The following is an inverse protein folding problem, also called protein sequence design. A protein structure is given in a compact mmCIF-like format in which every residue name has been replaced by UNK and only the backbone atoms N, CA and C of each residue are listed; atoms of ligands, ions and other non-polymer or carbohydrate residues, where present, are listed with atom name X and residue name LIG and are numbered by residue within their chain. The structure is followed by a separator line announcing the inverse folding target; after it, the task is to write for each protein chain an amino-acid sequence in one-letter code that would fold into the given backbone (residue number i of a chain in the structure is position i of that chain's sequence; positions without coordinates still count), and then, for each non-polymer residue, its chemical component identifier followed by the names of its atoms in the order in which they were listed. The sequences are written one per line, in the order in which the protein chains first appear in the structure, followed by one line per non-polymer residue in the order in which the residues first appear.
data_IF_264282842955
#
_entry.id   IF_264282842955
#
_cell.length_a   1.000
_cell.length_b   1.000
_cell.length_c   1.000
_cell.angle_alpha   90.00
_cell.angle_beta   90.00
_cell.angle_gamma   90.00
#
_symmetry.space_group_name_H-M   'P 1'
#
loop_
_entity.id
_entity.type
_entity.pdbx_description
1 polymer ?
#
# COMPACT_ATOMS: atom_id res chain seq x y z
N UNK A 1 17.11 -8.45 -10.33
CA UNK A 1 15.91 -9.50 -10.38
C UNK A 1 15.32 -10.12 -9.95
N UNK A 2 14.32 -10.82 -9.38
CA UNK A 2 14.48 -12.33 -8.41
C UNK A 2 14.63 -13.32 -10.03
N UNK A 3 14.65 -14.11 -8.99
CA UNK A 3 14.40 -15.85 -10.12
C UNK A 3 13.62 -15.99 -10.01
N UNK A 4 13.68 -17.23 -11.00
CA UNK A 4 12.06 -17.88 -11.15
C UNK A 4 11.58 -18.56 -9.93
N UNK A 5 12.60 -18.86 -9.55
CA UNK A 5 12.18 -19.60 -8.24
C UNK A 5 11.75 -18.85 -7.27
N UNK A 6 12.21 -17.53 -6.72
CA UNK A 6 12.21 -16.42 -5.69
C UNK A 6 10.71 -16.00 -6.87
N UNK A 7 10.52 -15.46 -7.55
CA UNK A 7 9.25 -15.64 -8.15
C UNK A 7 7.90 -16.32 -7.78
N UNK A 8 8.24 -17.59 -7.66
CA UNK A 8 7.24 -18.59 -7.14
C UNK A 8 6.90 -18.86 -6.24
N UNK A 9 7.72 -18.56 -5.35
CA UNK A 9 7.85 -18.70 -3.76
C UNK A 9 6.71 -17.32 -3.56
N UNK A 10 7.08 -15.83 -3.95
CA UNK A 10 6.22 -14.90 -3.98
C UNK A 10 4.98 -14.95 -4.20
N UNK A 11 4.60 -15.56 -5.42
CA UNK A 11 3.35 -15.75 -6.09
C UNK A 11 2.64 -16.90 -5.11
N UNK A 12 3.21 -17.94 -4.68
CA UNK A 12 2.33 -18.76 -3.63
C UNK A 12 2.12 -17.78 -2.12
N UNK A 13 3.43 -17.46 -1.95
CA UNK A 13 2.80 -16.12 -0.39
C UNK A 13 1.81 -15.20 -0.92
N UNK A 14 1.40 -14.53 -2.17
CA UNK A 14 0.74 -13.76 -2.43
C UNK A 14 -0.64 -14.17 -2.48
N UNK A 15 -0.49 -15.38 -2.82
CA UNK A 15 -1.89 -16.65 -3.20
C UNK A 15 -2.60 -16.68 -1.82
N UNK A 16 -1.64 -17.17 -0.78
CA UNK A 16 -2.06 -17.37 0.65
C UNK A 16 -2.66 -16.17 0.97
N UNK A 17 -1.91 -14.90 0.95
CA UNK A 17 -2.23 -13.54 1.74
C UNK A 17 -3.41 -13.06 1.26
N UNK A 18 -3.67 -13.06 0.19
CA UNK A 18 -4.47 -11.95 -0.49
C UNK A 18 -5.88 -12.18 -0.04
N UNK A 19 -6.19 -13.85 0.21
CA UNK A 19 -7.47 -14.06 0.76
C UNK A 19 -7.82 -13.52 2.19
N UNK A 20 -6.80 -13.49 3.00
CA UNK A 20 -6.83 -12.78 4.36
C UNK A 20 -7.25 -11.13 4.26
N UNK A 21 -6.46 -10.63 3.51
CA UNK A 21 -6.50 -9.40 3.20
C UNK A 21 -6.97 -8.90 2.52
N UNK A 22 -7.62 -9.22 1.70
CA UNK A 22 -8.71 -8.35 0.53
C UNK A 22 -9.57 -8.31 1.34
N UNK A 23 -10.50 -8.56 1.88
CA UNK A 23 -11.56 -7.96 2.82
C UNK A 23 -11.56 -6.85 4.35
N UNK A 24 -9.87 -6.71 4.20
CA UNK A 24 -9.59 -5.84 5.46
C UNK A 24 -9.57 -4.75 4.57
N UNK A 25 -8.85 -4.64 3.29
CA UNK A 25 -8.68 -3.10 2.46
C UNK A 25 -9.94 -2.23 2.66
N UNK A 26 -10.04 -1.17 2.69
CA UNK A 26 -10.71 0.27 2.61
C UNK A 26 -11.21 -0.11 1.30
N UNK A 27 -12.25 -0.05 0.87
CA UNK A 27 -13.07 0.05 -0.04
C UNK A 27 -12.55 1.32 -0.92
N UNK A 28 -12.00 2.40 -0.85
CA UNK A 28 -11.00 3.47 -1.74
C UNK A 28 -9.68 2.67 -2.12
N UNK A 29 -9.46 2.02 -1.43
CA UNK A 29 -8.09 1.32 -2.11
C UNK A 29 -8.50 0.68 -3.92
N UNK A 30 -7.90 0.83 -4.99
CA UNK A 30 -8.22 0.56 -6.11
C UNK A 30 -6.73 -0.54 -6.50
N UNK A 31 -5.37 -0.07 -6.53
CA UNK A 31 -4.17 -0.53 -7.02
C UNK A 31 -3.90 -1.97 -6.25
N UNK A 32 -3.34 -2.81 -7.69
CA UNK A 32 -3.01 -4.24 -7.13
C UNK A 32 -4.07 -5.02 -6.07
N UNK A 33 -5.22 -4.91 -6.84
CA UNK A 33 -6.16 -5.46 -5.96
C UNK A 33 -6.88 -6.62 -6.84
N UNK A 34 -7.26 -7.30 -6.91
CA UNK A 34 -8.04 -8.17 -8.01
C UNK A 34 -9.52 -7.86 -8.12
N UNK A 35 -9.84 -7.82 -9.64
CA UNK A 35 -11.14 -6.78 -9.79
C UNK A 35 -11.61 -5.42 -9.80
N UNK A 36 -10.49 -4.56 -9.38
CA UNK A 36 -10.33 -3.43 -9.02
C UNK A 36 -9.18 -2.95 -10.44
N UNK A 37 -9.40 -1.57 -10.28
CA UNK A 37 -8.96 -0.66 -11.70
C UNK A 37 -8.81 0.45 -11.63
N UNK A 38 -7.90 0.81 -12.36
CA UNK A 38 -7.72 2.80 -12.43
C UNK A 38 -9.31 3.40 -12.82
N UNK A 39 -10.19 2.97 -13.70
CA UNK A 39 -11.79 3.22 -14.37
C UNK A 39 -12.10 3.51 -12.86
N UNK A 40 -12.15 2.05 -12.03
CA UNK A 40 -13.25 1.98 -11.17
C UNK A 40 -12.85 3.51 -9.81
N UNK A 41 -11.10 3.81 -9.80
CA UNK A 41 -11.17 4.57 -8.79
C UNK A 41 -11.37 6.04 -9.40
N UNK A 42 -10.84 6.32 -10.33
CA UNK A 42 -11.71 7.63 -11.03
C UNK A 42 -13.31 7.62 -11.17
N UNK A 43 -14.23 6.50 -11.31
CA UNK A 43 -15.39 6.62 -11.05
C UNK A 43 -15.95 6.69 -9.69
N UNK A 44 -14.91 6.36 -8.56
CA UNK A 44 -15.34 6.46 -7.40
C UNK A 44 -14.95 8.26 -7.18
N UNK A 45 -14.07 8.86 -7.57
CA UNK A 45 -13.50 10.30 -7.48
C UNK A 45 -14.84 11.17 -8.12
N UNK A 46 -15.68 10.74 -9.25
CA UNK A 46 -16.76 11.69 -9.33
C UNK A 46 -17.81 11.16 -8.97
N UNK A 47 -18.03 10.40 -8.26
CA UNK A 47 -18.90 9.74 -7.34
C UNK A 47 -19.02 10.91 -5.94
N UNK A 48 -18.28 10.95 -4.97
CA UNK A 48 -17.69 12.04 -4.57
C UNK A 48 -17.89 13.43 -4.80
N UNK A 49 -17.28 13.38 -5.89
CA UNK A 49 -17.48 15.28 -6.89
C UNK A 49 -18.98 15.29 -6.93
N UNK A 50 -19.98 14.63 -6.78
CA UNK A 50 -21.13 14.85 -7.42
C UNK A 50 -22.04 14.94 -6.00
N UNK A 51 -21.69 13.92 -4.85
CA UNK A 51 -21.80 13.97 -3.59
C UNK A 51 -21.55 15.83 -3.12
N UNK A 52 -20.80 16.47 -3.92
CA UNK A 52 -20.78 18.01 -3.19
C UNK A 52 -19.06 17.79 -2.58
N UNK A 53 -18.47 16.86 -2.90
CA UNK A 53 -17.03 16.71 -2.62
C UNK A 53 -15.93 17.19 -3.78
N UNK A 54 -15.80 18.56 -3.84
CA UNK A 54 -15.23 19.80 -4.49
C UNK A 54 -13.91 19.78 -4.59
N UNK A 55 -13.48 19.77 -3.70
CA UNK A 55 -11.84 19.80 -3.28
C UNK A 55 -11.22 18.93 -3.37
N UNK A 56 -10.20 18.86 -3.77
CA UNK A 56 -9.30 17.31 -3.77
C UNK A 56 -7.52 17.80 -3.45
N UNK A 57 -7.02 17.23 -2.50
CA UNK A 57 -5.63 16.97 -2.05
C UNK A 57 -4.66 16.02 -2.37
N UNK A 58 -4.03 15.80 -3.80
CA UNK A 58 -3.06 14.86 -4.24
C UNK A 58 -1.60 14.98 -3.26
N UNK A 59 -1.73 13.64 -3.27
CA UNK A 59 -0.71 12.95 -2.44
C UNK A 59 0.11 11.85 -3.42
N UNK A 60 1.44 12.29 -3.30
CA UNK A 60 2.21 11.18 -4.05
C UNK A 60 3.50 10.98 -2.94
N UNK A 61 3.37 10.09 -2.83
CA UNK A 61 4.31 9.22 -1.82
C UNK A 61 5.34 8.58 -2.89
N UNK A 62 6.75 9.76 -2.47
CA UNK A 62 8.10 9.40 -3.28
C UNK A 62 8.35 8.16 -2.83
N UNK A 63 9.39 7.51 -2.97
CA UNK A 63 10.16 6.47 -3.29
C UNK A 63 9.56 5.43 -2.16
N UNK A 64 8.41 5.50 -2.35
CA UNK A 64 7.64 4.77 -1.16
C UNK A 64 7.93 3.21 -0.93
N UNK A 65 8.43 2.70 -1.66
CA UNK A 65 8.88 1.69 -2.16
C UNK A 65 10.08 1.10 -1.39
N UNK A 66 11.01 2.11 -1.70
CA UNK A 66 12.23 2.52 -1.01
C UNK A 66 12.35 2.84 0.38
N UNK A 67 11.75 3.37 0.61
CA UNK A 67 11.21 3.77 2.35
C UNK A 67 10.54 3.24 2.91
N UNK A 68 9.91 2.22 3.20
CA UNK A 68 8.90 1.01 3.24
C UNK A 68 8.98 0.76 4.88
N UNK A 69 9.17 0.54 5.89
CA UNK A 69 9.50 0.63 6.71
C UNK A 69 9.40 -0.78 7.61
N UNK A 70 10.42 -2.18 7.34
CA UNK A 70 10.14 -3.69 7.28
C UNK A 70 9.93 -3.88 9.08
N UNK A 71 9.91 -2.93 10.16
CA UNK A 71 9.58 -3.48 11.49
C UNK A 71 8.14 -3.30 11.31
N UNK A 72 7.61 -2.08 10.92
CA UNK A 72 6.14 -1.90 10.95
C UNK A 72 5.55 -2.78 10.63
N UNK A 73 5.84 -2.98 8.54
CA UNK A 73 5.46 -3.86 8.26
C UNK A 73 5.28 -5.31 8.68
N UNK A 74 6.19 -5.60 8.99
CA UNK A 74 6.25 -7.15 9.85
C UNK A 74 5.62 -7.31 10.61
N UNK A 75 5.30 -6.40 11.83
CA UNK A 75 4.13 -5.80 12.72
C UNK A 75 2.39 -5.86 12.69
N UNK A 76 2.13 -5.55 11.21
CA UNK A 76 0.96 -5.63 10.78
C UNK A 76 0.79 -6.77 10.04
N UNK A 77 2.10 -7.63 9.36
CA UNK A 77 1.68 -8.94 9.14
C UNK A 77 1.18 -9.87 10.64
N UNK A 78 2.29 -9.71 11.31
CA UNK A 78 1.73 -10.51 12.75
C UNK A 78 -0.07 -10.48 13.69
N UNK A 79 -0.57 -9.51 13.20
CA UNK A 79 -2.05 -9.11 13.17
C UNK A 79 -2.72 -10.29 12.84
N UNK A 80 -2.14 -10.38 11.57
CA UNK A 80 -3.68 -11.13 11.13
C UNK A 80 -2.91 -12.71 10.32
N UNK A 81 -1.38 -12.65 10.33
CA UNK A 81 -0.93 -13.84 9.57
C UNK A 81 -0.09 -14.93 11.03
N UNK A 82 -0.81 -15.86 11.12
CA UNK A 82 -0.22 -16.45 12.74
C UNK A 82 0.87 -17.68 12.63
N UNK A 83 1.37 -17.79 11.12
CA UNK A 83 2.41 -18.51 11.42
C UNK A 83 3.57 -17.52 11.57
N UNK A 84 4.37 -18.09 12.32
CA UNK A 84 5.62 -16.52 11.58
C UNK A 84 6.46 -17.11 10.86
N UNK A 85 6.31 -18.62 10.65
CA UNK A 85 7.23 -18.85 9.53
C UNK A 85 7.56 -18.57 8.65
N UNK A 86 6.02 -17.88 7.95
CA UNK A 86 5.45 -17.39 7.07
C UNK A 86 6.24 -15.47 7.10
N UNK A 87 6.00 -14.85 8.12
CA UNK A 87 6.23 -13.82 8.71
C UNK A 87 7.88 -13.40 8.25
N UNK A 88 8.77 -14.85 8.89
CA UNK A 88 10.31 -14.66 8.65
C UNK A 88 10.55 -14.65 7.51
N UNK A 89 9.60 -15.25 6.29
CA UNK A 89 10.26 -15.81 5.04
C UNK A 89 10.31 -14.16 4.22
N UNK A 90 8.76 -13.66 4.61
CA UNK A 90 8.82 -12.33 4.01
C UNK A 90 10.09 -11.59 4.72
N UNK A 91 9.98 -11.38 5.63
CA UNK A 91 11.53 -10.85 6.37
C UNK A 91 12.74 -10.77 5.73
N UNK A 92 13.42 -12.10 5.53
CA UNK A 92 13.70 -12.91 4.41
C UNK A 92 14.19 -11.73 2.88
N UNK A 93 12.73 -12.26 2.32
CA UNK A 93 12.44 -11.48 0.91
C UNK A 93 12.81 -10.12 1.20
N UNK A 94 12.17 -9.08 2.23
CA UNK A 94 12.65 -8.11 2.49
C UNK A 94 13.65 -7.42 2.94
N UNK A 95 14.45 -8.26 3.26
CA UNK A 95 16.26 -7.88 3.74
C UNK A 95 17.11 -8.35 2.19
N UNK A 96 17.00 -9.14 1.34
CA UNK A 96 17.32 -9.53 0.37
C UNK A 96 17.95 -8.68 -0.45
N UNK A 97 17.69 -7.15 -0.21
CA UNK A 97 18.70 -6.22 -0.78
C UNK A 97 18.39 -5.74 -2.26
N UNK A 98 19.57 -4.96 -2.79
CA UNK A 98 19.31 -4.28 -3.83
C UNK A 98 20.76 -4.55 -3.97
N UNK A 99 21.04 -4.99 -5.16
CA UNK A 99 22.37 -5.20 -5.81
C UNK A 99 22.97 -3.90 -6.55
N UNK A 100 23.64 -3.55 -6.03
CA UNK A 100 24.12 -2.02 -7.15
C UNK A 100 25.81 -2.40 -7.23
N UNK A 101 26.22 -2.05 -8.44
CA UNK A 101 27.72 -2.26 -8.83
C UNK A 101 28.08 -3.90 -8.80
N UNK A 102 27.33 -4.92 -8.52
CA UNK A 102 27.69 -6.39 -8.16
C UNK A 102 27.70 -6.55 -6.39
N UNK A 103 27.13 -5.34 -5.27
CA UNK A 103 27.77 -5.38 -3.97
C UNK A 103 26.34 -5.68 -3.69
N UNK A 104 25.55 -6.93 -3.36
CA UNK A 104 24.31 -7.06 -2.53
C UNK A 104 24.39 -6.27 -0.69
N UNK A 105 24.00 -5.26 -0.68
CA UNK A 105 23.27 -4.40 0.50
C UNK A 105 22.11 -4.89 1.01
N UNK A 106 22.28 -5.34 2.11
CA UNK A 106 21.16 -6.02 3.18
C UNK A 106 20.79 -4.39 3.41
N UNK A 107 18.96 -4.12 3.52
CA UNK A 107 18.36 -2.70 3.61
C UNK A 107 17.54 -2.79 4.70
N UNK A 108 17.08 -2.30 5.42
CA UNK A 108 16.58 -2.10 6.70
C UNK A 108 14.86 -1.27 6.21
N UNK A 109 15.22 -0.88 4.80
CA UNK A 109 13.65 -0.56 4.50
C UNK A 109 13.67 -0.39 2.92
N UNK A 110 12.62 -0.05 2.76
CA UNK A 110 11.93 -0.82 1.04
C UNK A 110 11.39 -2.14 0.90
N UNK A 111 11.18 -2.14 -0.46
CA UNK A 111 10.49 -3.71 -0.87
C UNK A 111 11.39 -3.91 -2.17
N UNK A 112 12.00 -4.84 -2.80
CA UNK A 112 12.22 -5.22 -3.86
C UNK A 112 11.15 -4.69 -4.89
N UNK A 113 11.50 -4.15 -6.07
CA UNK A 113 11.56 -3.95 -7.05
C UNK A 113 10.70 -4.90 -8.48
N UNK A 114 10.02 -5.16 -8.90
CA UNK A 114 9.51 -6.30 -9.93
C UNK A 114 9.31 -7.74 -9.17
N UNK A 115 9.32 -7.56 -7.60
CA UNK A 115 8.62 -8.80 -7.14
C UNK A 115 7.15 -9.00 -7.08
N UNK A 116 6.51 -10.09 -7.43
CA UNK A 116 5.19 -10.52 -7.18
C UNK A 116 4.56 -10.11 -6.00
N UNK A 117 5.12 -10.05 -4.56
CA UNK A 117 4.74 -9.52 -3.41
C UNK A 117 4.66 -8.25 -2.91
N UNK A 118 5.44 -7.64 -3.29
CA UNK A 118 6.05 -6.03 -3.07
C UNK A 118 4.76 -5.29 -2.91
N UNK A 119 3.84 -5.65 -4.28
CA UNK A 119 2.53 -4.36 -4.19
C UNK A 119 1.63 -5.24 -3.29
N UNK A 120 1.34 -6.37 -2.85
CA UNK A 120 0.44 -6.88 -1.62
C UNK A 120 1.08 -6.02 -0.55
N UNK A 121 2.05 -6.44 -0.22
CA UNK A 121 3.14 -6.04 1.10
C UNK A 121 3.10 -4.58 1.12
N UNK A 122 2.81 -3.03 -0.15
CA UNK A 122 2.86 -2.01 0.02
C UNK A 122 1.05 -1.78 0.51
N UNK A 123 0.26 -2.13 -0.25
CA UNK A 123 -0.87 -2.17 0.36
C UNK A 123 -1.50 -2.45 1.54
N UNK A 124 -1.01 -3.62 2.11
CA UNK A 124 -0.84 -3.88 3.62
C UNK A 124 -0.24 -2.40 4.55
N UNK A 125 0.79 -2.16 4.00
CA UNK A 125 1.40 -1.14 5.01
C UNK A 125 0.10 0.16 4.42
N UNK A 126 -0.05 0.62 3.40
CA UNK A 126 -0.56 1.96 3.81
C UNK A 126 -2.11 1.99 3.83
N UNK A 127 -2.63 0.69 4.11
CA UNK A 127 -4.30 -0.16 4.61
C UNK A 127 -4.13 0.95 5.73
N UNK A 128 -3.25 0.91 6.50
CA UNK A 128 -3.27 2.14 8.02
C UNK A 128 -3.41 3.21 7.85
N UNK A 129 -2.95 3.85 6.39
CA UNK A 129 -3.46 5.33 6.34
C UNK A 129 -4.78 5.10 5.58
N UNK A 130 -5.31 4.43 5.07
CA UNK A 130 -6.95 4.33 4.54
C UNK A 130 -7.79 4.17 5.51
N UNK A 131 -7.56 2.98 6.84
CA UNK A 131 -8.50 3.45 7.48
C UNK A 131 -8.29 4.26 8.51
N UNK A 132 -7.26 5.32 8.66
CA UNK A 132 -7.34 6.17 9.72
C UNK A 132 -8.40 7.54 9.01
N UNK A 133 -8.26 7.62 7.57
CA UNK A 133 -8.91 8.52 6.87
C UNK A 133 -10.28 8.07 6.57
N UNK A 134 -10.39 7.05 6.73
CA UNK A 134 -12.00 6.36 6.81
C UNK A 134 -12.56 6.32 8.32
N UNK A 135 -12.00 6.19 9.42
CA UNK A 135 -12.45 6.58 10.49
C UNK A 135 -12.95 8.20 10.47
N UNK A 136 -11.97 9.00 10.23
CA UNK A 136 -12.28 10.77 10.28
C UNK A 136 -13.42 10.56 8.95
N UNK A 137 -13.91 10.15 8.53
CA UNK A 137 -14.98 10.25 7.81
C UNK A 137 -14.56 11.21 6.08
N UNK A 138 -13.82 11.32 6.01
CA UNK A 138 -12.81 11.60 4.98
C UNK A 138 -12.91 10.52 3.51
N UNK A 139 -13.35 10.87 2.43
CA UNK A 139 -13.76 10.24 1.54
C UNK A 139 -11.60 10.58 0.92
N UNK A 140 -11.15 9.14 0.92
CA UNK A 140 -9.65 8.62 0.69
C UNK A 140 -10.19 7.73 -0.69
N UNK A 141 -9.54 8.22 -1.75
CA UNK A 141 -9.14 7.18 -2.80
C UNK A 141 -7.83 7.01 -3.58
N UNK A 142 -7.31 5.90 -3.66
CA UNK A 142 -5.92 5.83 -3.72
C UNK A 142 -5.56 4.20 -4.43
N UNK A 143 -4.64 4.85 -5.61
CA UNK A 143 -4.61 3.87 -6.88
C UNK A 143 -2.93 3.13 -6.55
N UNK A 144 -2.13 2.16 -5.56
CA UNK A 144 -0.87 2.32 -5.40
C UNK A 144 -0.56 3.12 -4.17
N UNK A 145 0.34 4.03 -4.73
CA UNK A 145 1.14 5.03 -3.91
C UNK A 145 -0.30 6.57 -4.06
N UNK A 146 -0.42 6.59 -5.76
CA UNK A 146 -1.26 7.47 -5.51
C UNK A 146 -2.27 7.98 -4.97
N UNK A 147 -2.45 8.91 -4.20
CA UNK A 147 -3.73 8.90 -3.13
C UNK A 147 -4.42 10.02 -3.23
N UNK A 148 -5.77 10.33 -3.14
CA UNK A 148 -6.40 11.57 -3.28
C UNK A 148 -7.71 11.45 -1.97
N UNK A 149 -7.21 12.43 -1.22
CA UNK A 149 -8.02 13.20 -0.35
C UNK A 149 -9.34 13.98 -0.96
N UNK A 150 -10.65 14.02 0.18
CA UNK A 150 -11.64 15.06 -1.05
C UNK A 150 -12.07 15.56 0.18
N UNK A 151 -12.73 16.84 -0.32
CA UNK A 151 -13.58 17.61 1.21
C UNK A 151 -14.13 18.56 0.39
N UNK A 152 -15.13 18.78 1.35
CA UNK A 152 -16.44 19.99 0.68
C UNK A 152 -15.90 21.52 0.65
N UNK A 153 -14.77 21.75 1.36
CA UNK A 153 -14.27 23.31 0.74
C UNK A 153 -12.60 23.43 1.25
N UNK A 154 -12.26 24.25 0.95
CA UNK A 154 -11.06 25.01 0.60
C UNK A 154 -10.45 24.64 2.42
N UNK A 155 -10.75 25.24 3.21
CA UNK A 155 -10.18 25.09 4.53
C UNK A 155 -10.17 23.92 4.92
N UNK A 156 -11.00 23.01 4.44
CA UNK A 156 -11.11 21.59 5.08
C UNK A 156 -10.07 20.88 4.30
N UNK A 157 -9.98 21.14 3.24
CA UNK A 157 -8.64 20.40 2.16
C UNK A 157 -7.33 21.37 2.53
N UNK A 158 -6.93 22.14 2.90
CA UNK A 158 -6.03 23.12 3.76
C UNK A 158 -5.49 22.03 4.94
N UNK A 159 -6.38 21.93 5.73
CA UNK A 159 -6.47 20.96 6.83
C UNK A 159 -5.88 19.31 6.70
N UNK A 160 -6.68 18.79 5.42
CA UNK A 160 -6.59 17.58 5.27
C UNK A 160 -4.78 17.10 4.79
N UNK A 161 -4.56 18.32 3.74
CA UNK A 161 -3.27 18.67 3.46
C UNK A 161 -2.01 18.78 5.21
N UNK A 162 -1.90 19.16 5.54
CA UNK A 162 -1.56 19.73 7.20
C UNK A 162 -1.39 18.29 7.87
N UNK A 163 -2.92 17.65 7.83
CA UNK A 163 -2.75 16.32 8.61
C UNK A 163 -1.97 15.25 7.77
N UNK A 164 -1.66 14.89 6.50
CA UNK A 164 -1.49 14.00 5.75
C UNK A 164 0.30 14.03 5.67
N UNK A 165 0.36 14.98 6.28
CA UNK A 165 2.24 15.07 5.97
C UNK A 165 3.22 14.76 7.51
N UNK A 166 2.24 14.91 8.29
CA UNK A 166 3.04 14.12 9.88
C UNK A 166 2.99 12.62 9.77
#
# INVERSE_FOLDING_TARGET
IPTVIDRTIQQAITQELVPIYEPLFADGSFGYRPGRSAKDAIQKVKEYAEQGYTYAVSLDLSKYFDTLNHEILLNLLRKNVKDERVVQLIKRYLKSGVMENGVVMETEEGSPQGGNLSPLLANIYLNEFDQEFLKRGVPCVRYADDIVLLAKSKRASERLLESSTK
#
